data_IF_874131098682
#
_entry.id   IF_874131098682
#
_cell.length_a   1.000
_cell.length_b   1.000
_cell.length_c   1.000
_cell.angle_alpha   90.00
_cell.angle_beta   90.00
_cell.angle_gamma   90.00
#
_symmetry.space_group_name_H-M   'P 1'
#
loop_
_entity.id
_entity.type
_entity.pdbx_description
1 polymer ?
#
# COMPACT_ATOMS: atom_id res chain seq x y z
N UNK A 1 -11.22 15.97 31.33
CA UNK A 1 -11.32 14.66 32.73
C UNK A 1 -12.16 13.79 32.13
N UNK A 2 -12.05 12.40 31.99
CA UNK A 2 -13.02 11.50 32.10
C UNK A 2 -12.42 10.04 31.81
N UNK A 3 -12.03 9.46 32.76
CA UNK A 3 -11.33 8.34 32.80
C UNK A 3 -11.99 6.93 32.78
N UNK A 4 -12.07 6.53 32.03
CA UNK A 4 -12.85 4.87 31.71
C UNK A 4 -11.73 4.03 31.81
N UNK A 5 -11.81 3.37 33.16
CA UNK A 5 -11.14 2.15 33.64
C UNK A 5 -12.13 0.69 33.40
N UNK A 6 -11.75 -0.05 32.91
CA UNK A 6 -12.51 -1.23 32.38
C UNK A 6 -11.57 -2.33 32.78
N UNK A 7 -12.20 -2.57 33.62
CA UNK A 7 -11.38 -4.45 34.17
C UNK A 7 -11.86 -5.97 33.68
N UNK A 8 -11.00 -6.37 32.99
CA UNK A 8 -11.46 -7.68 32.87
C UNK A 8 -10.93 -8.67 33.76
N UNK A 9 -11.85 -9.56 33.98
CA UNK A 9 -11.24 -11.21 34.88
C UNK A 9 -11.26 -11.62 34.25
N UNK A 10 -9.95 -12.94 34.83
CA UNK A 10 -10.01 -13.97 34.53
C UNK A 10 -10.70 -15.20 34.63
N UNK A 11 -11.21 -15.69 33.77
CA UNK A 11 -11.37 -17.13 34.06
C UNK A 11 -10.97 -18.95 33.76
N UNK A 12 -10.55 -19.30 34.91
CA UNK A 12 -9.69 -20.96 34.30
C UNK A 12 -10.59 -21.74 33.97
N UNK A 13 -10.07 -23.03 33.79
CA UNK A 13 -10.47 -24.19 34.18
C UNK A 13 -11.27 -24.77 32.84
N UNK A 14 -11.11 -25.94 32.33
CA UNK A 14 -11.38 -27.03 32.69
C UNK A 14 -10.56 -28.01 31.80
N UNK A 15 -9.79 -28.96 32.43
CA UNK A 15 -9.28 -30.23 32.45
C UNK A 15 -10.08 -31.65 32.07
N UNK A 16 -10.24 -32.50 30.65
CA UNK A 16 -10.30 -33.36 30.66
C UNK A 16 -9.88 -34.54 29.50
N UNK A 17 -9.09 -35.24 30.13
CA UNK A 17 -8.62 -36.36 29.56
C UNK A 17 -9.19 -37.23 29.07
N UNK A 18 -9.44 -37.73 27.89
CA UNK A 18 -9.36 -39.32 27.72
C UNK A 18 -8.85 -40.43 26.57
N UNK A 19 -8.52 -41.04 27.03
CA UNK A 19 -7.33 -42.14 26.10
C UNK A 19 -8.30 -42.83 25.12
N UNK A 20 -7.14 -43.22 24.26
CA UNK A 20 -7.10 -43.94 22.80
C UNK A 20 -8.10 -45.36 22.52
N UNK A 21 -8.34 -45.88 21.23
CA UNK A 21 -7.27 -45.88 20.47
C UNK A 21 -7.54 -45.90 18.86
N UNK A 22 -6.42 -46.14 18.63
CA UNK A 22 -6.52 -46.61 17.18
C UNK A 22 -7.40 -47.09 16.08
N UNK A 23 -7.36 -46.28 14.71
CA UNK A 23 -7.44 -47.32 13.38
C UNK A 23 -7.46 -46.53 12.89
N UNK A 24 -6.64 -46.94 11.65
CA UNK A 24 -6.00 -46.39 10.51
C UNK A 24 -7.44 -46.28 9.27
N UNK A 25 -7.54 -45.00 8.77
CA UNK A 25 -7.91 -44.71 7.36
C UNK A 25 -7.49 -43.46 6.94
N UNK A 26 -6.89 -43.93 5.67
CA UNK A 26 -6.04 -42.59 4.78
C UNK A 26 -7.40 -42.44 4.32
N UNK A 27 -7.30 -41.13 4.22
CA UNK A 27 -8.39 -39.87 3.71
C UNK A 27 -7.26 -38.43 3.87
N UNK A 28 -6.77 -38.41 2.21
CA UNK A 28 -5.93 -37.26 2.13
C UNK A 28 -7.01 -36.40 1.83
N UNK A 29 -6.69 -35.48 3.05
CA UNK A 29 -7.24 -33.83 3.71
C UNK A 29 -6.40 -33.14 2.71
N UNK A 30 -6.39 -32.28 1.46
CA UNK A 30 -5.67 -31.33 0.97
C UNK A 30 -5.76 -30.19 2.21
N UNK A 31 -4.93 -29.90 3.03
CA UNK A 31 -4.80 -29.75 3.75
C UNK A 31 -4.40 -27.91 3.07
N UNK A 32 -5.15 -26.87 2.75
CA UNK A 32 -5.23 -25.75 2.17
C UNK A 32 -4.05 -24.95 3.03
N UNK A 33 -3.00 -25.23 2.81
CA UNK A 33 -1.98 -24.14 3.72
C UNK A 33 -2.62 -22.61 3.19
N UNK A 34 -3.39 -21.93 3.53
CA UNK A 34 -3.75 -20.50 3.74
C UNK A 34 -1.91 -19.68 4.67
N UNK A 35 -1.51 -20.17 3.52
CA UNK A 35 0.30 -19.10 4.00
C UNK A 35 -0.44 -17.97 3.22
N UNK A 36 -0.56 -17.08 4.26
CA UNK A 36 -1.03 -15.89 3.71
C UNK A 36 0.92 -15.54 3.17
N UNK A 37 1.08 -15.46 2.75
CA UNK A 37 2.06 -14.88 1.59
C UNK A 37 2.34 -13.72 2.24
N UNK A 38 3.08 -13.15 3.11
CA UNK A 38 3.80 -12.13 3.22
C UNK A 38 4.69 -11.69 2.16
N UNK A 39 4.00 -11.39 1.07
CA UNK A 39 4.62 -10.82 -0.20
C UNK A 39 5.86 -9.24 0.74
N UNK A 40 6.83 -10.06 0.60
CA UNK A 40 8.14 -9.26 0.81
C UNK A 40 7.67 -7.80 0.03
N UNK A 41 7.98 -6.92 1.04
CA UNK A 41 7.87 -5.76 0.40
C UNK A 41 8.98 -5.90 -1.13
N UNK A 42 8.76 -5.34 -2.16
CA UNK A 42 9.03 -5.00 -3.33
C UNK A 42 10.81 -4.30 -3.35
N UNK A 43 11.64 -5.05 -3.52
CA UNK A 43 12.98 -4.05 -3.15
C UNK A 43 13.83 -2.79 -4.24
N UNK A 44 14.73 -2.92 -4.20
CA UNK A 44 15.37 -1.63 -5.71
C UNK A 44 15.53 -2.68 -6.89
N UNK A 45 15.77 -3.92 -6.67
CA UNK A 45 15.92 -5.14 -7.27
C UNK A 45 14.75 -5.43 -8.04
N UNK A 46 13.80 -5.28 -7.68
CA UNK A 46 12.43 -5.67 -8.66
C UNK A 46 12.17 -4.84 -9.72
N UNK A 47 12.61 -3.51 -9.67
CA UNK A 47 12.70 -2.67 -10.44
C UNK A 47 13.19 -2.47 -11.34
N UNK A 48 13.87 -1.98 -12.98
CA UNK A 48 14.38 -1.73 -14.15
C UNK A 48 14.58 -0.29 -13.66
N UNK A 49 15.95 0.21 -13.88
CA UNK A 49 15.80 1.45 -14.42
C UNK A 49 14.82 2.70 -14.84
N UNK A 50 14.53 2.09 -15.91
CA UNK A 50 13.29 2.85 -16.86
C UNK A 50 12.11 2.85 -15.93
N UNK A 51 11.62 2.15 -15.36
CA UNK A 51 10.84 2.17 -14.49
C UNK A 51 10.73 3.24 -13.01
N UNK A 52 11.89 3.30 -12.51
CA UNK A 52 12.74 4.08 -11.70
C UNK A 52 12.84 5.47 -12.39
N UNK A 53 13.08 5.62 -13.72
CA UNK A 53 12.69 6.99 -14.20
C UNK A 53 11.76 7.61 -14.55
N UNK A 54 10.65 6.74 -15.09
CA UNK A 54 9.06 6.79 -15.23
C UNK A 54 8.55 7.38 -13.98
N UNK A 55 8.53 6.43 -12.50
CA UNK A 55 8.15 6.47 -11.30
C UNK A 55 8.94 7.74 -11.16
N UNK A 56 9.75 8.32 -11.37
CA UNK A 56 10.70 9.96 -11.01
C UNK A 56 9.80 10.99 -11.32
N UNK A 57 9.63 10.70 -13.02
CA UNK A 57 8.95 11.57 -13.98
C UNK A 57 7.22 11.64 -13.28
N UNK A 58 6.92 10.87 -13.13
CA UNK A 58 5.69 10.67 -12.96
C UNK A 58 4.93 11.41 -11.46
N UNK A 59 6.00 11.12 -10.31
CA UNK A 59 5.93 11.52 -9.17
C UNK A 59 5.53 13.32 -9.30
N UNK A 60 6.86 13.84 -10.20
CA UNK A 60 6.80 15.35 -10.21
C UNK A 60 5.84 16.05 -11.23
N UNK A 61 5.55 15.33 -11.95
CA UNK A 61 3.63 15.58 -12.42
C UNK A 61 2.96 15.86 -11.43
N UNK A 62 2.70 14.54 -10.62
CA UNK A 62 1.78 14.49 -9.62
C UNK A 62 1.89 15.54 -8.68
N UNK A 63 2.98 15.89 -8.28
CA UNK A 63 3.31 16.21 -7.30
C UNK A 63 2.62 17.76 -7.38
N UNK A 64 2.82 18.75 -8.74
CA UNK A 64 2.45 19.59 -9.27
C UNK A 64 0.96 19.87 -9.72
N UNK A 65 0.02 18.99 -9.78
CA UNK A 65 -1.16 18.28 -9.86
C UNK A 65 -1.88 18.75 -8.68
N UNK A 66 -1.00 17.66 -7.33
CA UNK A 66 -1.46 18.07 -5.93
C UNK A 66 -1.66 19.38 -5.82
N UNK A 67 -0.82 20.04 -5.59
CA UNK A 67 -0.48 21.55 -5.48
C UNK A 67 -1.81 22.74 -5.88
N UNK A 68 -1.86 22.17 -7.82
CA UNK A 68 -2.79 22.84 -7.95
C UNK A 68 -4.35 22.83 -7.51
N UNK A 69 -4.31 21.47 -7.02
CA UNK A 69 -5.93 20.34 -6.73
C UNK A 69 -5.96 21.48 -5.33
N UNK A 70 -5.27 21.09 -4.55
CA UNK A 70 -5.45 21.91 -3.30
C UNK A 70 -5.48 23.24 -3.39
N UNK A 71 -5.03 23.90 -4.06
CA UNK A 71 -5.26 25.27 -4.00
C UNK A 71 -6.73 25.73 -4.55
N UNK A 72 -7.20 24.50 -5.44
CA UNK A 72 -8.66 24.77 -5.77
C UNK A 72 -9.78 24.12 -4.82
N UNK A 73 -9.33 23.13 -4.00
CA UNK A 73 -10.29 22.85 -2.81
C UNK A 73 -10.13 23.94 -1.70
N UNK A 74 -9.05 24.51 -1.31
CA UNK A 74 -9.21 26.00 -0.41
C UNK A 74 -9.84 26.55 -0.65
N UNK A 75 -10.56 26.98 -2.13
CA UNK A 75 -11.33 27.84 -3.30
C UNK A 75 -12.84 27.74 -3.05
N UNK A 76 -12.84 26.31 -2.83
CA UNK A 76 -14.41 25.54 -3.11
C UNK A 76 -14.59 25.60 -1.94
N UNK A 77 -16.10 26.85 -1.93
CA UNK A 77 -16.77 26.87 -0.90
C UNK A 77 -18.13 25.86 -0.19
N UNK A 78 -18.23 24.76 -1.90
CA UNK A 78 -19.19 24.04 -1.58
C UNK A 78 -18.41 22.12 -1.19
N UNK A 79 -19.15 21.86 -0.85
CA UNK A 79 -19.11 20.35 -0.26
C UNK A 79 -19.27 19.60 -1.69
N UNK A 80 -19.84 19.86 -2.32
CA UNK A 80 -20.46 19.11 -4.01
C UNK A 80 -19.17 19.26 -4.34
N UNK A 81 -18.52 20.33 -5.04
CA UNK A 81 -17.73 21.15 -5.47
C UNK A 81 -15.85 20.30 -4.65
N UNK A 82 -15.78 20.07 -3.97
CA UNK A 82 -14.36 19.83 -3.40
C UNK A 82 -14.78 18.06 -3.68
N UNK A 83 -16.32 17.58 -3.85
CA UNK A 83 -15.54 15.76 -4.29
C UNK A 83 -15.36 16.11 -6.13
N UNK A 84 -16.05 16.64 -6.52
CA UNK A 84 -15.81 16.60 -7.89
C UNK A 84 -14.40 17.17 -8.21
N UNK A 85 -13.63 17.78 -7.44
CA UNK A 85 -12.15 18.94 -7.36
C UNK A 85 -11.38 16.95 -6.89
N UNK A 86 -11.84 16.76 -5.87
CA UNK A 86 -10.75 15.27 -5.64
C UNK A 86 -11.34 14.04 -6.59
N UNK A 87 -11.84 14.16 -7.12
CA UNK A 87 -12.26 12.94 -8.39
C UNK A 87 -11.32 13.03 -9.58
N UNK A 88 -11.24 14.32 -10.11
CA UNK A 88 -10.84 14.97 -10.83
C UNK A 88 -9.13 14.73 -10.86
N UNK A 89 -9.13 15.25 -9.77
CA UNK A 89 -7.50 14.99 -9.18
C UNK A 89 -7.00 13.43 -8.93
N UNK A 90 -7.95 13.00 -8.53
CA UNK A 90 -7.28 11.36 -8.85
C UNK A 90 -6.93 10.81 -10.24
N UNK A 91 -8.34 10.94 -11.09
CA UNK A 91 -8.27 10.78 -12.48
C UNK A 91 -7.30 11.42 -13.08
N UNK A 92 -6.85 12.65 -13.14
CA UNK A 92 -5.54 12.66 -13.34
C UNK A 92 -4.22 12.06 -13.12
N UNK A 93 -4.01 12.32 -12.15
CA UNK A 93 -2.90 11.67 -11.10
C UNK A 93 -2.88 10.09 -11.81
N UNK A 94 -4.20 9.31 -11.89
CA UNK A 94 -3.84 7.90 -12.61
C UNK A 94 -3.68 7.85 -14.17
N UNK A 95 -4.31 9.06 -14.75
CA UNK A 95 -3.53 9.04 -16.07
C UNK A 95 -2.30 9.39 -16.56
N UNK A 96 -1.66 10.43 -15.59
CA UNK A 96 -0.15 10.93 -15.35
C UNK A 96 0.49 9.32 -15.33
N UNK A 97 -0.01 8.28 -14.25
CA UNK A 97 0.86 7.18 -14.06
C UNK A 97 0.91 5.85 -15.44
N UNK A 98 -0.32 5.97 -15.97
CA UNK A 98 -0.76 4.97 -17.08
C UNK A 98 -0.09 5.74 -18.43
N UNK A 99 0.39 7.07 -18.30
CA UNK A 99 0.81 7.53 -19.65
C UNK A 99 2.64 7.77 -19.80
N UNK A 100 3.06 7.71 -18.09
CA UNK A 100 4.19 7.19 -17.86
C UNK A 100 4.82 6.16 -18.10
N UNK A 101 3.74 4.85 -18.75
CA UNK A 101 4.25 3.76 -18.82
C UNK A 101 4.32 2.83 -18.00
N UNK A 102 3.64 3.33 -16.75
CA UNK A 102 3.58 2.56 -15.62
C UNK A 102 2.39 2.21 -15.40
N UNK A 103 1.94 0.55 -14.59
CA UNK A 103 0.91 0.58 -14.39
C UNK A 103 0.73 1.19 -12.66
N UNK A 104 -0.81 1.54 -12.00
CA UNK A 104 -0.64 2.15 -10.93
C UNK A 104 -0.09 1.00 -10.01
N UNK A 105 -0.29 0.03 -10.25
CA UNK A 105 0.45 -1.69 -9.08
C UNK A 105 1.32 -1.11 -9.22
N UNK A 106 2.32 -1.06 -10.09
CA UNK A 106 3.81 -1.10 -10.28
C UNK A 106 4.38 0.16 -9.56
N UNK A 107 3.45 1.77 -10.14
CA UNK A 107 4.18 3.24 -9.40
C UNK A 107 4.18 2.70 -7.95
N UNK A 108 2.47 2.23 -7.35
CA UNK A 108 2.64 2.40 -5.89
C UNK A 108 3.65 1.15 -5.26
N UNK A 109 4.08 0.04 -5.62
CA UNK A 109 4.86 -0.69 -5.33
C UNK A 109 6.47 0.09 -5.47
N UNK A 110 6.68 0.74 -6.57
CA UNK A 110 8.08 1.42 -6.64
C UNK A 110 7.87 2.31 -5.36
N UNK A 111 6.87 3.43 -4.96
CA UNK A 111 6.58 4.09 -3.84
C UNK A 111 6.87 3.65 -2.83
N UNK A 112 6.33 2.03 -2.72
CA UNK A 112 6.53 1.61 -1.26
C UNK A 112 7.95 1.07 -0.87
N UNK A 113 8.71 0.72 -1.90
CA UNK A 113 10.15 0.02 -1.98
C UNK A 113 10.96 1.77 -1.20
N UNK A 114 11.06 2.91 -2.08
CA UNK A 114 11.57 4.00 -2.13
C UNK A 114 11.48 4.55 -0.54
N UNK A 115 10.26 4.21 0.29
CA UNK A 115 10.15 4.94 1.40
C UNK A 115 10.93 3.61 2.49
N UNK A 116 11.06 2.33 2.49
CA UNK A 116 11.54 1.96 2.94
C UNK A 116 12.81 1.55 2.90
N UNK A 117 13.58 1.51 1.54
CA UNK A 117 15.28 1.87 0.91
C UNK A 117 15.74 2.98 0.75
N UNK A 118 16.64 3.71 1.22
CA UNK A 118 16.86 4.89 1.47
C UNK A 118 18.39 5.23 0.26
N UNK A 119 18.58 4.13 -0.03
CA UNK A 119 19.36 4.34 -1.35
C UNK A 119 18.61 3.72 -2.54
N UNK A 120 17.91 3.54 -2.79
CA UNK A 120 16.83 3.51 -3.79
C UNK A 120 16.07 4.72 -4.08
N UNK A 121 15.47 5.80 -2.49
CA UNK A 121 15.30 6.89 -2.33
C UNK A 121 16.24 7.88 -3.35
N UNK A 122 17.66 7.77 -2.71
CA UNK A 122 18.57 8.84 -3.38
C UNK A 122 18.81 8.30 -4.94
N UNK A 123 18.16 7.16 -5.74
CA UNK A 123 18.43 6.79 -7.22
C UNK A 123 17.13 7.87 -7.66
N UNK A 124 16.47 6.89 -7.43
CA UNK A 124 15.19 8.32 -7.71
C UNK A 124 14.66 9.94 -7.69
N UNK A 125 15.60 10.19 -6.66
CA UNK A 125 15.72 11.39 -6.62
C UNK A 125 16.83 12.20 -7.60
N UNK A 126 17.71 11.04 -7.54
CA UNK A 126 18.73 11.43 -8.74
C UNK A 126 18.67 11.26 -10.19
N UNK A 127 17.49 10.43 -10.34
CA UNK A 127 16.60 10.80 -12.11
C UNK A 127 15.94 11.67 -11.61
N UNK A 128 14.95 12.28 -10.86
CA UNK A 128 14.20 13.43 -10.92
C UNK A 128 14.94 14.86 -11.69
N UNK A 129 16.24 14.93 -11.01
CA UNK A 129 16.80 16.04 -11.26
C UNK A 129 17.57 16.09 -13.08
N UNK A 130 17.73 15.24 -13.34
CA UNK A 130 18.13 14.84 -14.94
C UNK A 130 17.08 14.90 -16.04
N UNK A 131 15.80 15.59 -15.81
CA UNK A 131 14.50 15.31 -16.75
C UNK A 131 14.52 16.87 -16.74
#
# INVERSE_FOLDING_TARGET
MRKITALFAASLLTAGMVSAPAMAQETQQASGENAAQQQAAPTAQDFTDEQLQQFADASQEIAAISQDYTQRLQKAEDQSKQQQIRKEANEKMVAVVEDSGLTVETFNAIGQAVQQDPELMKKVQGMAGQS
#
